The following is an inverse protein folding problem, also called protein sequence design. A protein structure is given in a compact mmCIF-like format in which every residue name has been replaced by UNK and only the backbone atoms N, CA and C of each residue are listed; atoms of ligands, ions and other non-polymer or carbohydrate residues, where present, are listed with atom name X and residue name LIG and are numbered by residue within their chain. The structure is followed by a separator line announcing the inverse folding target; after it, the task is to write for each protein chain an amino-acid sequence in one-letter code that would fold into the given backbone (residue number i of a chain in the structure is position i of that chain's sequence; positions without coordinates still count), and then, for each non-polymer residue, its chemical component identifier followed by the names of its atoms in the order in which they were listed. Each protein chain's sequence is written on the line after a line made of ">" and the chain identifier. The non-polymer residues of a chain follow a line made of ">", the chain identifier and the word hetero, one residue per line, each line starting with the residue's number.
data_IF_865629411017
#
_entry.id   IF_865629411017
#
_cell.length_a   1.000
_cell.length_b   1.000
_cell.length_c   1.000
_cell.angle_alpha   90.00
_cell.angle_beta   90.00
_cell.angle_gamma   90.00
#
_symmetry.space_group_name_H-M   'P 1'
#
loop_
_entity.id
_entity.type
_entity.pdbx_description
1 polymer ?
#
# COMPACT_ATOMS: atom_id res chain seq x y z
N UNK A 1 -4.66 -15.51 -6.50
CA UNK A 1 -4.16 -14.04 -5.93
C UNK A 1 -2.66 -13.86 -5.62
N UNK A 2 -2.09 -12.94 -7.06
CA UNK A 2 -0.81 -13.04 -6.67
C UNK A 2 -0.32 -12.26 -5.27
N UNK A 3 1.05 -12.51 -4.89
CA UNK A 3 1.94 -11.94 -3.68
C UNK A 3 2.30 -11.10 -4.30
N UNK A 4 2.29 -9.72 -3.45
CA UNK A 4 2.26 -8.69 -3.57
C UNK A 4 4.28 -8.71 -3.26
N UNK A 5 4.76 -7.92 -3.83
CA UNK A 5 6.00 -8.09 -4.02
C UNK A 5 6.82 -6.69 -3.48
N UNK A 6 7.88 -6.32 -2.67
CA UNK A 6 8.68 -5.38 -2.47
C UNK A 6 9.47 -4.76 -3.97
N UNK A 7 8.91 -3.91 -4.65
CA UNK A 7 9.71 -3.99 -5.63
C UNK A 7 11.09 -3.61 -5.63
N UNK A 8 11.12 -2.52 -4.43
CA UNK A 8 12.49 -2.44 -4.11
C UNK A 8 13.35 -3.29 -3.38
N UNK A 9 13.12 -4.03 -2.66
CA UNK A 9 13.76 -4.51 -2.04
C UNK A 9 14.36 -5.57 -2.92
N UNK A 10 13.23 -6.51 -3.88
CA UNK A 10 13.71 -7.29 -4.64
C UNK A 10 14.88 -6.19 -5.69
N UNK A 11 14.32 -5.28 -6.65
CA UNK A 11 15.83 -4.86 -6.91
C UNK A 11 17.10 -4.84 -6.21
N UNK A 12 16.99 -4.27 -5.07
CA UNK A 12 18.44 -4.70 -4.18
C UNK A 12 18.75 -5.84 -4.41
N UNK A 13 18.30 -6.96 -4.00
CA UNK A 13 18.41 -8.46 -3.67
C UNK A 13 19.19 -8.37 -4.96
N UNK A 14 18.15 -8.17 -6.41
CA UNK A 14 18.54 -9.01 -7.56
C UNK A 14 19.91 -8.09 -8.09
N UNK A 15 20.39 -6.55 -7.54
CA UNK A 15 21.71 -5.87 -8.14
C UNK A 15 22.86 -6.84 -6.59
N UNK A 16 22.91 -8.00 -5.88
CA UNK A 16 23.98 -8.57 -5.55
C UNK A 16 23.81 -9.84 -6.34
N UNK A 17 22.61 -10.26 -7.57
CA UNK A 17 23.73 -11.09 -8.33
C UNK A 17 24.85 -10.37 -9.30
N UNK A 18 25.81 -11.25 -9.11
CA UNK A 18 26.90 -10.91 -10.32
C UNK A 18 26.74 -11.38 -11.27
N UNK A 19 26.36 -10.21 -12.49
CA UNK A 19 26.56 -10.57 -13.87
C UNK A 19 28.50 -10.33 -13.79
N UNK A 20 28.54 -11.34 -14.70
CA UNK A 20 30.20 -11.71 -15.45
C UNK A 20 29.94 -11.52 -16.69
N UNK A 21 28.94 -10.99 -17.59
CA UNK A 21 29.12 -10.91 -18.93
C UNK A 21 28.43 -9.40 -19.57
N UNK A 22 29.23 -8.51 -20.22
CA UNK A 22 28.00 -7.77 -20.87
C UNK A 22 26.86 -7.88 -21.32
N UNK A 23 26.12 -9.20 -21.60
CA UNK A 23 25.22 -9.42 -22.21
C UNK A 23 24.16 -9.56 -20.88
N UNK A 24 24.56 -10.10 -19.64
CA UNK A 24 24.21 -10.25 -18.28
C UNK A 24 23.90 -9.24 -17.88
N UNK A 25 24.78 -8.04 -17.90
CA UNK A 25 24.31 -6.45 -17.21
C UNK A 25 23.07 -5.85 -18.30
N UNK A 26 23.14 -6.02 -19.45
CA UNK A 26 22.70 -5.50 -20.04
C UNK A 26 20.54 -5.97 -19.82
N UNK A 27 20.71 -7.43 -19.15
CA UNK A 27 19.51 -8.18 -19.22
C UNK A 27 19.54 -7.80 -17.88
N UNK A 28 19.96 -7.76 -16.89
CA UNK A 28 19.52 -7.16 -15.17
C UNK A 28 18.95 -6.00 -15.51
N UNK A 29 19.86 -5.16 -16.58
CA UNK A 29 19.06 -3.94 -16.51
C UNK A 29 18.12 -3.74 -17.21
N UNK A 30 17.42 -4.25 -18.05
CA UNK A 30 16.39 -4.59 -18.59
C UNK A 30 15.13 -4.82 -18.01
N UNK A 31 15.51 -6.19 -16.78
CA UNK A 31 14.42 -6.53 -16.06
C UNK A 31 14.34 -5.58 -14.80
N UNK A 32 15.28 -4.74 -14.07
CA UNK A 32 14.99 -3.72 -13.38
C UNK A 32 14.51 -2.23 -13.60
N UNK A 33 14.57 -2.18 -14.89
CA UNK A 33 13.51 -1.09 -15.90
C UNK A 33 12.40 -1.16 -16.04
N UNK A 34 11.91 -2.86 -16.42
CA UNK A 34 10.83 -3.44 -16.14
C UNK A 34 10.24 -3.29 -15.20
N UNK A 35 10.61 -3.44 -13.49
CA UNK A 35 10.01 -3.94 -12.46
C UNK A 35 9.83 -2.48 -12.14
N UNK A 36 10.76 -1.31 -12.59
CA UNK A 36 10.45 -0.17 -12.27
C UNK A 36 9.26 1.03 -13.33
N UNK A 37 9.22 0.47 -14.20
CA UNK A 37 8.14 0.35 -15.45
C UNK A 37 6.70 -0.02 -15.01
N UNK A 38 6.74 -1.12 -14.26
CA UNK A 38 5.20 -1.95 -13.67
C UNK A 38 4.51 -1.00 -12.77
N UNK A 39 3.43 -0.82 -13.23
CA UNK A 39 2.39 0.03 -12.24
C UNK A 39 2.37 -0.51 -11.21
N UNK A 40 3.17 0.27 -10.00
CA UNK A 40 3.30 -0.30 -8.61
C UNK A 40 1.92 -0.06 -8.21
N UNK A 41 1.23 -1.51 -7.73
CA UNK A 41 -0.70 -1.75 -7.97
C UNK A 41 -1.08 -0.43 -7.24
N UNK A 42 -0.44 0.21 -5.82
CA UNK A 42 -0.79 1.62 -5.59
C UNK A 42 0.41 2.44 -4.60
N UNK A 43 0.41 3.28 -4.43
CA UNK A 43 1.34 4.16 -3.79
C UNK A 43 0.85 3.99 -2.17
N UNK A 44 1.43 3.39 -1.16
CA UNK A 44 0.91 2.54 0.30
C UNK A 44 0.43 4.44 0.55
N UNK A 45 1.46 4.92 0.66
CA UNK A 45 1.48 6.26 1.58
C UNK A 45 -0.13 7.37 1.34
N UNK A 46 0.17 7.07 -0.05
CA UNK A 46 -1.43 7.52 -0.53
C UNK A 46 -2.62 6.84 -0.37
N UNK A 47 -2.68 5.53 -0.47
CA UNK A 47 -3.69 4.66 0.02
C UNK A 47 -3.59 5.21 1.12
N UNK A 48 -2.99 5.22 2.31
CA UNK A 48 -3.26 5.43 3.67
C UNK A 48 -3.90 7.02 3.78
N UNK A 49 -3.33 8.06 3.43
CA UNK A 49 -3.89 9.12 3.40
C UNK A 49 -5.57 9.21 2.75
N UNK A 50 -5.57 8.79 1.62
CA UNK A 50 -6.85 8.67 0.77
C UNK A 50 -8.03 7.97 2.12
N UNK A 51 -7.50 6.67 2.90
CA UNK A 51 -8.30 6.47 3.86
C UNK A 51 -8.73 7.33 4.92
N UNK A 52 -7.84 7.99 5.87
CA UNK A 52 -7.48 9.01 6.56
C UNK A 52 -8.93 10.57 6.42
N UNK A 53 -8.36 10.72 5.08
CA UNK A 53 -9.78 11.93 4.61
C UNK A 53 -11.08 11.18 4.33
N UNK A 54 -11.15 9.64 4.14
CA UNK A 54 -12.57 8.88 4.09
C UNK A 54 -13.15 9.44 5.55
N UNK A 55 -12.31 8.87 6.88
CA UNK A 55 -12.38 8.69 8.23
C UNK A 55 -12.83 9.91 8.52
N UNK A 56 -12.27 11.55 8.16
CA UNK A 56 -12.95 12.46 8.70
C UNK A 56 -14.04 12.95 7.53
N UNK A 57 -14.46 12.59 6.56
CA UNK A 57 -15.34 13.09 5.39
C UNK A 57 -16.77 12.24 6.74
N UNK A 58 -16.62 11.08 6.79
CA UNK A 58 -17.64 10.02 7.44
C UNK A 58 -17.78 10.92 9.15
N UNK A 59 -16.60 11.47 9.66
CA UNK A 59 -16.83 12.21 10.88
C UNK A 59 -17.48 13.14 10.76
N UNK A 60 -17.30 14.26 9.64
CA UNK A 60 -18.28 15.48 9.98
C UNK A 60 -19.53 14.86 9.25
N UNK A 61 -19.72 13.72 8.21
CA UNK A 61 -21.44 13.24 7.96
C UNK A 61 -21.94 12.74 8.76
N UNK A 62 -21.59 11.85 9.44
CA UNK A 62 -22.12 10.85 10.26
C UNK A 62 -22.57 11.01 11.97
N UNK A 63 -21.02 11.29 12.66
CA UNK A 63 -21.22 11.15 13.89
C UNK A 63 -21.19 12.75 14.34
N UNK A 64 -21.12 13.96 13.61
CA UNK A 64 -21.40 15.00 13.81
C UNK A 64 -23.04 15.98 13.68
N UNK A 65 -23.93 14.68 14.26
CA UNK A 65 -25.59 14.89 14.04
C UNK A 65 -25.57 14.67 15.56
N UNK A 66 -25.22 14.69 16.31
CA UNK A 66 -25.92 14.58 17.69
C UNK A 66 -26.76 13.30 17.92
N UNK A 67 -27.09 12.20 16.82
CA UNK A 67 -27.52 10.91 16.94
C UNK A 67 -26.67 10.32 17.30
N UNK A 68 -27.02 9.59 18.83
CA UNK A 68 -26.36 8.69 19.64
C UNK A 68 -26.33 6.99 18.24
N UNK A 69 -27.20 6.89 17.60
CA UNK A 69 -27.35 5.82 16.90
C UNK A 69 -26.28 5.99 15.68
N UNK A 70 -25.70 6.95 15.50
CA UNK A 70 -24.93 7.43 14.32
C UNK A 70 -23.32 7.60 14.80
N UNK A 71 -23.29 7.97 15.86
CA UNK A 71 -22.65 7.72 16.60
C UNK A 71 -21.77 6.81 17.21
N UNK A 72 -22.47 5.77 17.24
CA UNK A 72 -22.36 4.13 17.56
C UNK A 72 -21.87 3.20 15.80
N UNK A 73 -22.79 4.15 15.05
CA UNK A 73 -22.44 3.76 13.48
C UNK A 73 -21.01 4.01 13.13
N UNK A 74 -20.63 5.29 13.08
CA UNK A 74 -19.76 5.62 12.99
C UNK A 74 -17.74 4.83 13.71
N UNK A 75 -18.11 4.91 15.06
CA UNK A 75 -17.55 4.18 15.49
C UNK A 75 -16.84 2.71 15.36
N UNK A 76 -17.66 1.99 14.89
CA UNK A 76 -17.53 0.74 13.96
C UNK A 76 -16.77 0.94 12.60
N UNK A 77 -17.25 1.91 11.85
CA UNK A 77 -16.46 2.62 10.83
C UNK A 77 -15.10 2.85 10.78
N UNK A 78 -15.00 3.69 12.02
CA UNK A 78 -13.62 3.64 12.25
C UNK A 78 -12.39 2.77 12.63
N UNK A 79 -13.17 1.83 13.57
CA UNK A 79 -12.47 1.08 13.99
C UNK A 79 -12.09 0.23 13.22
N UNK A 80 -13.15 -0.15 11.95
CA UNK A 80 -12.79 -1.18 10.64
C UNK A 80 -11.49 -0.16 9.82
N UNK A 81 -11.48 1.45 9.45
CA UNK A 81 -10.57 1.92 8.84
C UNK A 81 -9.32 1.96 9.44
N UNK A 82 -9.26 2.21 10.86
CA UNK A 82 -7.95 1.90 11.68
C UNK A 82 -7.52 0.61 11.50
N UNK A 83 -8.07 -0.76 11.21
CA UNK A 83 -7.61 -2.35 11.24
C UNK A 83 -7.23 -1.69 9.68
N UNK A 84 -7.61 -1.15 8.85
CA UNK A 84 -7.45 -1.58 7.52
C UNK A 84 -6.35 -1.18 7.13
N UNK A 85 -5.92 0.59 7.98
CA UNK A 85 -4.61 1.12 7.66
C UNK A 85 -3.40 0.60 8.16
N UNK A 86 -4.11 -0.53 9.60
CA UNK A 86 -2.64 -1.46 10.47
C UNK A 86 -1.96 -2.43 9.53
N UNK A 87 -3.32 -2.92 8.91
CA UNK A 87 -3.03 -4.18 7.52
C UNK A 87 -1.86 -3.47 7.04
N UNK A 88 -2.50 -2.82 5.88
CA UNK A 88 -1.81 -2.11 4.70
C UNK A 88 -0.49 -1.05 5.21
N UNK A 89 -0.38 -0.96 6.30
CA UNK A 89 1.21 -0.16 6.90
C UNK A 89 2.09 -1.95 7.52
N UNK A 90 1.20 -2.68 7.80
CA UNK A 90 1.89 -4.20 8.02
C UNK A 90 2.35 -4.97 6.73
N UNK A 91 2.35 -4.12 5.69
CA UNK A 91 2.45 -4.82 4.38
C UNK A 91 1.24 -6.20 4.02
N UNK A 92 0.31 -5.90 4.67
CA UNK A 92 -0.57 -7.35 4.41
C UNK A 92 0.05 -8.69 5.49
N UNK A 93 -1.04 -9.50 5.53
CA UNK A 93 -0.87 -10.79 6.44
C UNK A 93 -0.23 -11.45 5.64
N UNK A 94 1.09 -12.27 5.90
CA UNK A 94 1.89 -12.98 5.55
C UNK A 94 1.18 -14.13 5.07
#
# INVERSE_FOLDING_TARGET
>A
MGRLIDADDFIKKFNYAKANTEEENIMCATVRRMIREELTAFDLDEVVEQLKQLKTRYFLTIANTGDKKLDIAYENVENVLDRVIEIIKGGGIY
#
